data_IF_364201875935
#
_entry.id   IF_364201875935
#
_cell.length_a   1.000
_cell.length_b   1.000
_cell.length_c   1.000
_cell.angle_alpha   90.00
_cell.angle_beta   90.00
_cell.angle_gamma   90.00
#
_symmetry.space_group_name_H-M   'P 1'
#
loop_
_entity.id
_entity.type
_entity.pdbx_description
1 polymer ?
#
# COMPACT_ATOMS: atom_id res chain seq x y z
N UNK A 1 -6.01 -2.11 -31.56
CA UNK A 1 -6.15 -1.92 -29.83
C UNK A 1 -5.03 -2.52 -29.22
N UNK A 2 -3.86 -1.31 -28.97
CA UNK A 2 -2.91 -1.73 -28.06
C UNK A 2 -2.82 -2.40 -26.85
N UNK A 3 -2.46 -3.54 -26.46
CA UNK A 3 -2.10 -3.17 -24.91
C UNK A 3 -1.76 -3.06 -24.57
N UNK A 4 -2.14 -1.71 -23.55
CA UNK A 4 -1.51 -1.48 -22.45
C UNK A 4 0.10 -2.17 -21.61
N UNK A 5 1.19 -1.53 -21.82
CA UNK A 5 2.04 -1.88 -20.89
C UNK A 5 1.99 -2.11 -19.43
N UNK A 6 1.39 -3.81 -19.07
CA UNK A 6 0.98 -3.92 -17.98
C UNK A 6 2.72 -4.35 -16.84
N UNK A 7 1.99 -3.88 -15.75
CA UNK A 7 3.44 -3.92 -14.73
C UNK A 7 3.50 -5.83 -14.61
N UNK A 8 4.28 -6.06 -14.47
CA UNK A 8 4.64 -7.55 -14.83
C UNK A 8 4.20 -7.70 -13.09
N UNK A 9 2.97 -8.10 -13.00
CA UNK A 9 2.92 -9.21 -11.84
C UNK A 9 3.72 -10.72 -11.92
N UNK A 10 4.95 -11.42 -11.66
CA UNK A 10 5.08 -12.55 -11.55
C UNK A 10 4.57 -13.34 -10.70
N UNK A 11 3.17 -13.77 -11.60
CA UNK A 11 2.79 -15.28 -10.72
C UNK A 11 3.21 -16.30 -11.20
N UNK A 12 3.02 -17.13 -10.25
CA UNK A 12 4.16 -18.85 -10.10
C UNK A 12 2.70 -19.27 -10.73
N UNK A 13 3.05 -19.81 -12.06
CA UNK A 13 1.95 -20.33 -12.55
C UNK A 13 2.36 -22.08 -12.55
N UNK A 14 1.50 -23.36 -12.25
CA UNK A 14 2.19 -24.49 -12.67
C UNK A 14 0.81 -25.24 -13.51
N UNK A 15 1.33 -26.04 -14.28
CA UNK A 15 -0.07 -26.52 -15.14
C UNK A 15 0.20 -28.27 -14.65
N UNK A 16 -0.87 -28.68 -14.29
CA UNK A 16 -1.18 -29.63 -13.95
C UNK A 16 -1.20 -30.56 -15.19
N UNK A 17 -0.82 -31.98 -15.57
CA UNK A 17 -0.34 -32.38 -16.70
C UNK A 17 -1.60 -33.13 -17.09
N UNK A 18 -2.74 -32.91 -16.23
CA UNK A 18 -4.16 -33.29 -16.80
C UNK A 18 -5.53 -32.51 -16.93
N UNK A 19 -5.25 -31.55 -16.32
CA UNK A 19 -6.18 -30.33 -16.31
C UNK A 19 -5.69 -29.26 -17.50
N UNK A 20 -6.36 -28.65 -18.36
CA UNK A 20 -6.03 -27.57 -18.96
C UNK A 20 -6.15 -26.37 -17.71
N UNK A 21 -6.25 -26.42 -16.60
CA UNK A 21 -6.57 -25.12 -15.64
C UNK A 21 -5.52 -24.70 -15.40
N UNK A 22 -4.93 -23.08 -15.64
CA UNK A 22 -3.85 -22.55 -14.74
C UNK A 22 -3.88 -22.67 -13.32
N UNK A 23 -3.14 -23.11 -12.33
CA UNK A 23 -3.02 -22.73 -10.88
C UNK A 23 -2.28 -21.72 -10.42
N UNK A 24 -3.02 -20.72 -10.37
CA UNK A 24 -2.06 -19.39 -9.53
C UNK A 24 -1.71 -19.83 -7.83
N UNK A 25 -1.00 -19.13 -7.68
CA UNK A 25 -0.93 -18.65 -6.09
C UNK A 25 0.14 -17.78 -6.00
N UNK A 26 -0.02 -17.16 -4.56
CA UNK A 26 0.77 -16.06 -4.17
C UNK A 26 2.65 -16.39 -4.15
N UNK A 27 2.97 -15.89 -4.95
CA UNK A 27 4.58 -15.67 -5.19
C UNK A 27 5.20 -15.20 -4.21
N UNK A 28 6.25 -16.07 -3.74
CA UNK A 28 7.02 -15.74 -2.85
C UNK A 28 8.61 -15.97 -3.22
N UNK A 29 9.72 -14.73 -2.98
CA UNK A 29 10.69 -15.05 -3.78
C UNK A 29 11.87 -15.57 -2.73
N UNK A 30 12.40 -16.54 -3.49
CA UNK A 30 12.96 -17.33 -2.24
C UNK A 30 14.17 -16.72 -1.72
N UNK A 31 14.49 -17.04 -1.07
CA UNK A 31 15.97 -16.58 0.01
C UNK A 31 15.11 -14.76 0.73
N UNK A 32 14.36 -14.30 0.05
CA UNK A 32 13.92 -12.95 0.75
C UNK A 32 13.24 -13.28 2.27
N UNK A 33 13.65 -12.66 3.31
CA UNK A 33 12.81 -12.90 4.60
C UNK A 33 12.51 -11.83 4.32
N UNK A 34 11.18 -12.42 4.61
CA UNK A 34 9.45 -11.73 4.81
C UNK A 34 9.26 -10.96 5.94
N UNK A 35 9.93 -9.27 5.07
CA UNK A 35 10.10 -8.25 6.03
C UNK A 35 8.63 -7.73 6.31
N UNK A 36 8.41 -8.26 7.44
CA UNK A 36 6.94 -7.45 8.08
C UNK A 36 7.80 -6.28 8.95
N UNK A 37 6.95 -5.79 9.19
CA UNK A 37 7.05 -4.62 10.21
C UNK A 37 6.85 -5.91 11.91
N UNK A 38 8.26 -5.31 12.95
CA UNK A 38 7.96 -6.01 14.10
C UNK A 38 6.92 -5.30 14.69
N UNK A 39 6.20 -6.99 15.76
CA UNK A 39 4.94 -6.23 16.24
C UNK A 39 5.36 -4.85 17.69
N UNK A 40 7.13 -5.08 18.15
CA UNK A 40 7.24 -4.19 19.21
C UNK A 40 7.53 -3.08 19.06
N UNK A 41 7.29 -2.53 17.11
CA UNK A 41 7.72 -1.25 16.39
C UNK A 41 7.14 -0.49 16.88
N UNK A 42 7.39 0.75 17.44
CA UNK A 42 6.56 2.32 17.82
C UNK A 42 5.34 2.26 16.29
N UNK A 43 4.43 1.79 15.97
CA UNK A 43 3.52 1.75 15.08
C UNK A 43 1.84 1.99 15.65
N UNK A 44 1.44 2.82 14.79
CA UNK A 44 -0.21 2.56 15.12
C UNK A 44 -0.99 1.57 15.19
N UNK A 45 -1.84 1.18 16.02
CA UNK A 45 -2.21 -0.94 15.75
C UNK A 45 -3.02 -0.57 14.58
N UNK A 46 -3.39 -0.21 13.70
CA UNK A 46 -4.05 -0.15 12.39
C UNK A 46 -3.19 -0.35 11.56
N UNK A 47 -2.02 0.16 11.36
CA UNK A 47 -0.87 -0.84 10.56
C UNK A 47 -0.65 -1.91 10.57
N UNK A 48 -0.63 -2.79 11.95
CA UNK A 48 -0.12 -4.12 12.12
C UNK A 48 -1.78 -4.81 11.79
N UNK A 49 -2.91 -4.50 11.39
CA UNK A 49 -4.57 -5.04 11.51
C UNK A 49 -4.16 -5.02 9.68
N UNK A 50 -3.62 -3.61 9.25
CA UNK A 50 -3.67 -3.32 7.64
C UNK A 50 -3.19 -4.57 7.24
N UNK A 51 -1.80 -4.61 7.31
CA UNK A 51 -0.47 -5.44 6.97
C UNK A 51 -1.41 -7.12 7.00
N UNK A 52 -2.15 -7.47 7.98
CA UNK A 52 -2.43 -8.85 7.98
C UNK A 52 -3.69 -8.91 7.08
N UNK A 53 -4.45 -7.95 7.03
CA UNK A 53 -5.93 -8.08 6.01
C UNK A 53 -5.47 -7.93 4.70
N UNK A 54 -4.16 -6.94 4.03
CA UNK A 54 -3.96 -6.87 2.94
C UNK A 54 -3.40 -8.45 2.52
N UNK A 55 -2.42 -8.92 2.98
CA UNK A 55 -2.24 -9.95 2.98
C UNK A 55 -3.29 -11.24 2.86
N UNK A 56 -3.95 -11.26 3.35
CA UNK A 56 -5.42 -12.14 3.37
C UNK A 56 -5.77 -12.05 2.35
N UNK A 57 -6.13 -10.37 1.85
CA UNK A 57 -7.11 -10.24 0.30
C UNK A 57 -5.76 -10.78 -0.82
N UNK A 58 -4.71 -10.50 -0.83
CA UNK A 58 -3.69 -11.26 -1.59
C UNK A 58 -4.02 -12.57 -2.10
N UNK A 59 -3.77 -13.37 -0.80
CA UNK A 59 -3.92 -14.57 -0.56
C UNK A 59 -5.02 -15.29 -1.39
N UNK A 60 -6.12 -14.60 -1.27
CA UNK A 60 -7.79 -14.71 -1.62
C UNK A 60 -7.38 -14.58 -3.20
N UNK A 61 -7.24 -13.37 -3.79
CA UNK A 61 -7.28 -12.77 -4.87
C UNK A 61 -6.09 -13.92 -5.74
N UNK A 62 -5.20 -14.53 -5.16
CA UNK A 62 -4.17 -14.86 -6.26
C UNK A 62 -3.98 -16.45 -5.84
N UNK A 63 -4.72 -17.15 -4.94
CA UNK A 63 -4.79 -18.45 -5.13
C UNK A 63 -6.10 -18.77 -5.73
N UNK A 64 -5.55 -19.67 -7.10
CA UNK A 64 -6.92 -20.14 -7.39
C UNK A 64 -7.74 -21.33 -7.05
N UNK A 65 -7.15 -22.16 -6.20
CA UNK A 65 -7.72 -23.23 -5.43
C UNK A 65 -8.43 -22.69 -4.15
N UNK A 66 -8.68 -23.57 -3.07
CA UNK A 66 -9.21 -23.58 -1.68
C UNK A 66 -7.97 -23.74 -1.06
N UNK A 67 -6.93 -25.26 -1.02
CA UNK A 67 -5.87 -25.15 -0.56
C UNK A 67 -5.00 -24.44 -1.21
N UNK A 68 -4.60 -24.20 -1.94
CA UNK A 68 -3.84 -22.90 -2.25
C UNK A 68 -3.81 -21.89 -0.85
N UNK A 69 -4.86 -21.59 -1.15
CA UNK A 69 -5.44 -20.56 -0.24
C UNK A 69 -5.25 -20.74 0.90
N UNK A 70 -5.41 -21.98 1.61
CA UNK A 70 -4.99 -22.66 3.03
C UNK A 70 -3.90 -22.80 3.51
N UNK A 71 -3.13 -23.50 2.79
CA UNK A 71 -0.86 -23.36 2.40
C UNK A 71 -0.56 -21.35 3.00
N UNK A 72 -1.60 -20.49 2.20
CA UNK A 72 -0.70 -19.40 1.90
C UNK A 72 -1.46 -18.44 3.40
N UNK A 73 -2.47 -19.14 3.76
CA UNK A 73 -3.03 -19.01 5.13
C UNK A 73 -2.31 -19.22 6.11
N UNK A 74 -2.21 -20.18 6.66
CA UNK A 74 -0.66 -21.01 7.37
C UNK A 74 0.49 -20.15 7.23
N UNK A 75 1.23 -20.10 6.01
CA UNK A 75 2.29 -19.23 6.01
C UNK A 75 2.25 -17.75 6.51
N UNK A 76 0.85 -17.12 5.80
CA UNK A 76 0.81 -15.86 6.79
C UNK A 76 0.68 -15.57 8.34
N UNK A 77 0.24 -16.39 8.98
CA UNK A 77 0.08 -16.97 10.44
C UNK A 77 1.49 -16.98 10.78
N UNK A 78 2.18 -17.93 10.26
CA UNK A 78 3.72 -18.54 10.47
C UNK A 78 4.79 -17.60 10.59
N UNK A 79 4.42 -16.48 9.45
CA UNK A 79 5.46 -15.53 9.01
C UNK A 79 5.24 -14.28 10.20
N UNK A 80 3.57 -14.23 10.53
CA UNK A 80 3.52 -12.60 11.73
C UNK A 80 4.12 -13.69 13.02
N UNK A 81 3.83 -14.58 13.63
CA UNK A 81 4.48 -14.96 14.04
C UNK A 81 5.58 -15.05 14.30
N UNK A 82 6.36 -15.58 13.57
CA UNK A 82 8.27 -15.19 13.56
C UNK A 82 8.30 -13.76 13.67
N UNK A 83 7.99 -12.88 13.20
CA UNK A 83 7.82 -10.97 13.40
C UNK A 83 7.20 -11.03 14.66
N UNK A 84 7.01 -11.39 15.83
CA UNK A 84 6.96 -11.14 17.67
C UNK A 84 5.06 -10.72 17.67
N UNK A 85 4.22 -11.31 16.43
CA UNK A 85 3.10 -10.89 17.09
C UNK A 85 2.26 -12.13 17.84
N UNK A 86 1.33 -11.43 18.65
CA UNK A 86 0.86 -12.61 19.50
C UNK A 86 -0.26 -13.28 18.51
N UNK A 87 -0.58 -14.33 19.11
CA UNK A 87 -1.60 -15.41 18.05
C UNK A 87 -2.44 -14.94 18.10
N UNK A 88 -3.38 -14.69 19.29
CA UNK A 88 -4.46 -14.29 19.86
C UNK A 88 -4.87 -13.07 19.18
N UNK A 89 -3.59 -11.80 18.38
CA UNK A 89 -3.87 -10.87 17.88
C UNK A 89 -4.18 -11.13 16.25
N UNK A 90 -3.35 -12.13 15.89
CA UNK A 90 -3.44 -12.78 14.58
C UNK A 90 -4.55 -13.15 14.35
N UNK A 91 -4.90 -14.12 14.75
CA UNK A 91 -6.97 -14.90 15.69
C UNK A 91 -7.63 -14.22 15.40
N UNK A 92 -7.43 -13.18 16.06
CA UNK A 92 -8.75 -12.13 16.23
C UNK A 92 -8.72 -11.32 15.03
N UNK A 93 -7.51 -10.80 14.20
CA UNK A 93 -7.74 -10.19 12.74
C UNK A 93 -8.30 -10.92 11.86
N UNK A 94 -7.75 -11.99 11.97
CA UNK A 94 -8.31 -13.06 10.52
C UNK A 94 -9.89 -13.35 10.89
N UNK A 95 -10.27 -13.55 12.41
CA UNK A 95 -12.00 -13.74 12.50
C UNK A 95 -12.96 -12.25 11.89
N UNK A 96 -12.03 -11.36 12.32
CA UNK A 96 -12.61 -9.61 12.01
C UNK A 96 -12.83 -9.50 10.68
N UNK A 97 -11.72 -9.85 9.42
CA UNK A 97 -11.71 -10.37 8.22
C UNK A 97 -12.68 -10.83 7.61
N UNK A 98 -12.60 -12.51 7.69
CA UNK A 98 -13.43 -12.68 7.60
C UNK A 98 -15.09 -13.10 7.86
N UNK A 99 -15.54 -12.29 9.14
CA UNK A 99 -16.96 -12.04 9.12
C UNK A 99 -17.53 -11.03 8.56
N UNK A 100 -16.44 -9.96 7.54
CA UNK A 100 -17.05 -9.06 6.60
C UNK A 100 -17.32 -9.90 5.38
N UNK A 101 -17.31 -10.72 5.12
CA UNK A 101 -17.54 -12.02 4.11
C UNK A 101 -18.05 -12.92 4.17
N UNK A 102 -18.22 -14.00 5.53
CA UNK A 102 -19.10 -15.10 5.60
C UNK A 102 -20.16 -14.44 7.01
N UNK A 103 -21.32 -15.09 6.64
CA UNK A 103 -22.44 -14.82 7.45
C UNK A 103 -21.89 -15.14 8.70
N UNK A 104 -22.22 -14.37 10.08
CA UNK A 104 -22.48 -14.97 11.17
C UNK A 104 -23.24 -15.78 12.09
N UNK A 105 -23.71 -16.81 10.93
CA UNK A 105 -24.45 -18.02 11.68
C UNK A 105 -23.14 -18.83 11.95
N UNK A 106 -21.85 -19.01 11.54
CA UNK A 106 -20.88 -20.38 11.72
C UNK A 106 -20.07 -19.44 12.97
N UNK A 107 -20.96 -20.66 14.23
CA UNK A 107 -20.15 -21.14 15.21
C UNK A 107 -18.69 -20.49 15.50
N UNK A 108 -17.45 -21.03 14.08
CA UNK A 108 -16.12 -20.18 14.37
C UNK A 108 -16.35 -19.80 13.14
N UNK A 109 -15.44 -18.73 12.83
CA UNK A 109 -15.18 -18.21 11.20
C UNK A 109 -14.18 -18.79 10.61
N UNK A 110 -14.02 -20.32 10.73
CA UNK A 110 -13.14 -20.99 10.10
C UNK A 110 -13.45 -21.09 8.70
N UNK A 111 -12.75 -20.63 7.54
CA UNK A 111 -13.23 -21.04 6.14
C UNK A 111 -12.78 -22.59 5.89
N UNK A 112 -13.31 -23.53 6.61
CA UNK A 112 -12.98 -24.64 6.14
C UNK A 112 -14.07 -25.42 4.66
N UNK A 113 -14.68 -24.55 4.45
CA UNK A 113 -15.42 -25.02 2.73
C UNK A 113 -14.90 -24.30 1.39
N UNK A 114 -14.66 -24.85 0.28
CA UNK A 114 -14.60 -24.42 -0.73
C UNK A 114 -15.55 -22.93 -1.24
N UNK A 115 -16.66 -23.28 -1.15
CA UNK A 115 -17.99 -22.56 -1.18
C UNK A 115 -17.61 -20.87 -0.51
N UNK A 116 -17.45 -21.37 0.59
CA UNK A 116 -17.11 -19.75 0.94
C UNK A 116 -15.80 -19.11 0.51
N UNK A 117 -14.63 -19.97 0.10
CA UNK A 117 -13.56 -18.94 -0.20
C UNK A 117 -14.08 -18.76 -1.91
N UNK A 118 -14.90 -19.27 -2.36
CA UNK A 118 -15.25 -18.75 -4.02
C UNK A 118 -15.97 -17.89 -3.87
N UNK A 119 -16.92 -17.81 -3.11
CA UNK A 119 -17.54 -16.48 -2.65
C UNK A 119 -17.07 -14.89 -2.58
N UNK A 120 -15.82 -15.32 -1.63
CA UNK A 120 -14.92 -14.26 -1.30
C UNK A 120 -14.02 -14.17 -2.30
N UNK A 121 -13.66 -14.97 -2.46
CA UNK A 121 -13.36 -14.22 -4.21
C UNK A 121 -14.11 -13.25 -4.97
N UNK A 122 -14.84 -13.69 -5.18
CA UNK A 122 -15.59 -13.31 -6.43
C UNK A 122 -15.80 -11.75 -5.75
N UNK A 123 -16.70 -11.41 -4.79
CA UNK A 123 -16.72 -10.25 -3.25
C UNK A 123 -15.28 -9.62 -4.01
N UNK A 124 -14.16 -10.00 -3.64
CA UNK A 124 -12.82 -9.27 -4.18
C UNK A 124 -11.99 -8.86 -5.00
N UNK A 125 -12.51 -10.04 -6.15
CA UNK A 125 -11.96 -9.71 -7.73
C UNK A 125 -13.32 -8.77 -8.03
N UNK A 126 -14.23 -8.25 -8.33
CA UNK A 126 -15.66 -6.71 -8.43
C UNK A 126 -14.63 -5.88 -7.59
N UNK A 127 -13.85 -5.25 -6.38
CA UNK A 127 -13.46 -4.65 -5.70
C UNK A 127 -11.93 -3.94 -6.47
N UNK A 128 -12.38 -2.78 -6.99
CA UNK A 128 -11.41 -2.16 -7.75
C UNK A 128 -10.17 -2.13 -6.94
N UNK A 129 -9.12 -1.88 -7.13
CA UNK A 129 -7.96 -1.60 -6.24
C UNK A 129 -7.40 -0.03 -6.00
N UNK A 130 -7.04 0.27 -5.10
CA UNK A 130 -6.77 1.63 -4.83
C UNK A 130 -6.57 2.51 -6.15
N UNK A 131 -5.22 2.00 -6.56
CA UNK A 131 -5.62 2.62 -7.58
C UNK A 131 -6.38 2.63 -8.78
N UNK A 132 -7.36 2.10 -9.15
CA UNK A 132 -8.29 1.69 -10.25
C UNK A 132 -9.16 2.80 -9.47
N UNK A 133 -9.35 3.05 -8.05
CA UNK A 133 -10.71 3.59 -7.71
C UNK A 133 -10.18 4.93 -7.93
N UNK A 134 -8.51 5.47 -7.43
CA UNK A 134 -8.11 6.91 -8.10
C UNK A 134 -8.35 6.97 -9.50
N UNK A 135 -7.94 6.25 -10.09
CA UNK A 135 -8.29 6.32 -11.89
C UNK A 135 -9.49 6.76 -11.92
N UNK A 136 -10.27 5.98 -11.56
CA UNK A 136 -11.78 6.35 -11.59
C UNK A 136 -12.18 7.56 -11.19
N UNK A 137 -12.19 8.01 -9.85
CA UNK A 137 -12.60 9.43 -9.04
C UNK A 137 -12.17 10.36 -10.22
N UNK A 138 -10.71 10.32 -10.45
CA UNK A 138 -10.46 11.22 -10.98
C UNK A 138 -10.65 11.42 -12.47
N UNK A 139 -11.53 10.07 -13.41
CA UNK A 139 -12.30 10.48 -14.62
C UNK A 139 -13.56 10.89 -14.27
N UNK A 140 -13.92 10.69 -13.10
CA UNK A 140 -15.11 11.27 -12.60
C UNK A 140 -15.65 12.61 -12.70
N UNK A 141 -14.15 13.45 -11.91
CA UNK A 141 -14.14 14.63 -11.50
C UNK A 141 -13.59 15.40 -13.19
N UNK A 142 -12.90 14.57 -14.19
CA UNK A 142 -12.72 15.70 -15.14
C UNK A 142 -13.96 15.54 -16.21
N UNK A 143 -15.21 14.76 -16.40
CA UNK A 143 -16.40 14.63 -17.10
C UNK A 143 -17.20 15.44 -15.92
N UNK A 144 -16.93 15.75 -14.59
CA UNK A 144 -18.19 17.04 -14.17
C UNK A 144 -17.94 18.08 -14.34
N UNK A 145 -16.77 18.66 -14.67
CA UNK A 145 -16.27 19.84 -14.98
C UNK A 145 -16.64 20.72 -16.15
N UNK A 146 -16.71 18.89 -17.13
CA UNK A 146 -17.00 19.80 -18.59
C UNK A 146 -18.16 19.85 -18.69
N UNK A 147 -19.47 19.23 -17.66
CA UNK A 147 -20.57 19.72 -18.17
C UNK A 147 -22.02 20.97 -17.76
N UNK A 148 -21.21 22.16 -17.05
CA UNK A 148 -21.21 23.59 -16.64
C UNK A 148 -21.02 24.48 -17.43
N UNK A 149 -20.30 24.38 -19.36
CA UNK A 149 -20.41 25.34 -19.80
C UNK A 149 -20.81 24.62 -21.63
N UNK A 150 -22.12 23.97 -21.49
CA UNK A 150 -22.46 23.57 -22.74
C UNK A 150 -24.10 23.68 -23.19
N UNK A 151 -24.10 25.27 -22.53
CA UNK A 151 -25.38 25.47 -23.74
C UNK A 151 -25.06 26.25 -25.11
N UNK A 152 -25.33 25.64 -26.20
CA UNK A 152 -25.36 25.98 -27.47
C UNK A 152 -23.90 26.77 -27.97
N UNK A 153 -22.95 26.13 -28.24
CA UNK A 153 -22.71 26.26 -29.73
C UNK A 153 -22.43 24.85 -30.58
N UNK A 154 -23.30 24.36 -31.64
CA UNK A 154 -23.32 23.79 -32.80
C UNK A 154 -22.17 24.21 -33.56
N UNK A 155 -20.63 23.72 -33.29
CA UNK A 155 -19.55 23.70 -34.04
C UNK A 155 -19.06 22.14 -33.51
N UNK A 156 -19.14 21.53 -34.99
CA UNK A 156 -18.74 20.01 -35.13
C UNK A 156 -17.14 20.66 -35.36
N UNK A 157 -16.50 20.26 -34.14
CA UNK A 157 -14.87 20.37 -33.95
C UNK A 157 -14.44 19.11 -33.96
N UNK A 158 -13.71 18.78 -35.46
CA UNK A 158 -13.08 17.98 -35.41
C UNK A 158 -11.77 17.37 -34.20
N UNK A 159 -12.50 16.50 -33.17
CA UNK A 159 -11.45 16.77 -32.18
C UNK A 159 -10.77 15.10 -32.32
N UNK A 160 -11.02 14.12 -33.03
CA UNK A 160 -10.85 12.98 -33.16
C UNK A 160 -9.51 12.48 -33.65
N UNK A 161 -8.85 13.76 -34.07
CA UNK A 161 -7.51 13.23 -35.17
C UNK A 161 -5.83 13.91 -34.11
N UNK A 162 -6.42 14.53 -33.10
CA UNK A 162 -5.28 15.26 -32.31
C UNK A 162 -5.02 13.63 -31.23
N UNK A 163 -5.42 12.96 -30.36
CA UNK A 163 -4.52 11.86 -29.63
C UNK A 163 -3.93 11.12 -30.47
N UNK A 164 -3.63 10.52 -31.63
CA UNK A 164 -3.31 10.00 -32.20
C UNK A 164 -1.80 10.49 -32.91
N UNK A 165 -1.50 11.47 -32.99
CA UNK A 165 -0.35 12.42 -32.83
C UNK A 165 0.73 12.56 -31.95
N UNK A 166 0.30 12.75 -30.09
CA UNK A 166 0.65 12.63 -29.24
C UNK A 166 1.55 11.34 -28.76
N UNK A 167 0.26 10.40 -29.56
CA UNK A 167 1.27 9.19 -29.10
C UNK A 167 2.28 8.97 -29.85
N UNK A 168 2.94 8.81 -30.81
CA UNK A 168 3.80 9.18 -31.23
C UNK A 168 5.06 9.90 -31.03
N UNK A 169 4.69 11.27 -30.15
CA UNK A 169 5.51 11.76 -29.75
C UNK A 169 6.67 11.32 -28.31
N UNK A 170 6.13 10.33 -27.94
CA UNK A 170 6.39 9.55 -27.02
C UNK A 170 7.41 8.33 -27.41
N UNK A 171 7.60 8.12 -28.28
CA UNK A 171 8.28 6.55 -28.59
C UNK A 171 9.74 6.98 -28.68
N UNK A 172 10.12 8.02 -29.23
CA UNK A 172 11.24 8.70 -29.34
C UNK A 172 12.37 9.48 -27.78
N UNK A 173 11.97 9.75 -26.49
CA UNK A 173 12.13 9.84 -25.57
C UNK A 173 12.21 8.94 -24.57
N UNK A 174 13.40 9.30 -23.93
CA UNK A 174 13.58 8.56 -22.65
C UNK A 174 14.01 9.15 -21.57
N UNK A 175 12.82 9.07 -20.51
CA UNK A 175 13.03 10.53 -19.18
C UNK A 175 13.24 9.34 -18.40
N UNK A 176 14.36 9.60 -17.88
CA UNK A 176 15.44 9.61 -16.29
C UNK A 176 14.82 11.25 -15.65
N UNK A 177 14.58 10.59 -14.22
CA UNK A 177 14.14 11.08 -13.15
C UNK A 177 15.13 10.80 -11.75
N UNK A 178 15.56 11.49 -11.70
CA UNK A 178 16.13 11.89 -10.22
C UNK A 178 16.45 12.42 -9.28
N UNK A 179 16.44 11.82 -8.06
CA UNK A 179 16.42 12.53 -6.58
C UNK A 179 17.41 13.78 -6.56
N UNK A 180 16.95 15.15 -6.53
CA UNK A 180 17.71 15.68 -6.00
C UNK A 180 18.40 16.00 -4.87
N UNK A 181 20.07 16.31 -4.60
CA UNK A 181 20.59 16.71 -3.66
C UNK A 181 21.53 18.24 -4.07
N UNK A 182 21.56 18.79 -3.53
CA UNK A 182 22.45 20.07 -3.72
C UNK A 182 23.60 19.59 -4.14
N UNK A 183 24.50 18.91 -4.08
CA UNK A 183 25.27 18.47 -4.60
C UNK A 183 25.77 18.03 -6.01
N UNK A 184 24.51 17.48 -6.67
CA UNK A 184 24.45 17.31 -7.56
C UNK A 184 23.96 18.06 -9.14
N UNK A 185 24.15 19.28 -8.68
CA UNK A 185 23.34 20.73 -9.92
C UNK A 185 24.27 20.29 -11.12
N UNK A 186 25.53 19.73 -11.41
CA UNK A 186 26.22 19.54 -12.62
C UNK A 186 25.57 18.40 -12.92
N UNK A 187 25.10 16.89 -12.16
CA UNK A 187 24.86 15.60 -12.80
C UNK A 187 23.70 15.80 -13.90
N UNK A 188 22.87 16.96 -14.04
CA UNK A 188 22.21 16.42 -15.27
C UNK A 188 22.87 17.05 -16.20
N UNK A 189 24.27 18.10 -16.86
CA UNK A 189 25.46 18.03 -17.92
C UNK A 189 25.45 16.71 -17.93
N UNK A 190 26.29 16.10 -16.99
CA UNK A 190 27.16 14.59 -16.39
C UNK A 190 26.14 13.73 -18.07
N UNK A 191 24.79 13.80 -17.03
CA UNK A 191 24.13 12.86 -17.84
C UNK A 191 23.87 12.28 -19.38
N UNK A 192 23.91 13.97 -19.62
CA UNK A 192 23.18 14.16 -20.73
C UNK A 192 24.84 13.67 -21.79
N UNK A 193 25.71 13.99 -21.51
CA UNK A 193 27.37 13.86 -21.80
C UNK A 193 27.57 12.56 -22.04
N UNK A 194 27.46 11.99 -20.07
CA UNK A 194 27.66 10.20 -20.43
C UNK A 194 26.28 9.37 -21.34
N UNK A 195 25.58 9.99 -21.84
CA UNK A 195 23.99 9.68 -22.82
C UNK A 195 25.00 9.36 -24.09
N UNK A 196 25.31 10.66 -24.72
CA UNK A 196 25.98 11.70 -25.69
C UNK A 196 26.97 10.54 -26.37
N UNK A 197 28.31 10.41 -25.00
CA UNK A 197 29.59 9.48 -25.53
C UNK A 197 28.98 8.26 -25.53
N UNK A 198 28.02 7.29 -24.59
CA UNK A 198 28.06 6.03 -24.91
C UNK A 198 27.12 5.59 -25.59
N UNK A 199 26.01 6.51 -26.15
CA UNK A 199 25.44 6.04 -27.81
C UNK A 199 25.48 6.34 -28.76
N UNK A 200 26.67 7.32 -28.78
CA UNK A 200 26.90 8.05 -30.23
C UNK A 200 27.05 7.08 -31.59
N UNK A 201 27.42 5.67 -31.34
CA UNK A 201 27.36 4.88 -32.49
C UNK A 201 26.20 3.88 -32.17
N UNK A 202 25.12 4.21 -31.80
CA UNK A 202 24.30 3.69 -31.52
C UNK A 202 22.68 4.08 -31.96
N UNK A 203 21.38 3.53 -32.10
CA UNK A 203 20.62 3.45 -32.85
C UNK A 203 19.63 4.73 -31.81
N UNK A 204 19.73 4.59 -30.51
CA UNK A 204 19.19 5.14 -29.25
C UNK A 204 19.54 6.44 -29.11
N UNK A 205 21.34 7.14 -30.16
CA UNK A 205 21.23 8.41 -30.16
C UNK A 205 20.01 8.89 -30.57
N UNK A 206 19.35 8.66 -31.53
CA UNK A 206 17.88 9.00 -32.44
C UNK A 206 16.81 9.70 -30.76
N UNK A 207 17.14 8.92 -29.83
CA UNK A 207 16.12 8.79 -29.11
C UNK A 207 16.57 10.31 -28.07
N UNK A 208 15.49 11.16 -27.68
CA UNK A 208 15.65 12.51 -26.39
C UNK A 208 16.06 12.32 -24.95
N UNK A 209 16.89 12.52 -24.34
CA UNK A 209 16.80 11.83 -23.40
C UNK A 209 16.38 13.27 -22.84
N UNK A 210 15.63 13.34 -21.73
CA UNK A 210 14.68 14.52 -21.00
C UNK A 210 15.42 13.94 -19.44
N UNK A 211 16.43 14.65 -19.00
CA UNK A 211 16.68 14.44 -17.73
C UNK A 211 15.82 14.97 -16.48
N UNK A 212 14.66 14.54 -15.81
CA UNK A 212 14.28 15.32 -15.30
C UNK A 212 14.28 15.80 -13.37
N UNK A 213 14.26 16.74 -13.20
CA UNK A 213 14.78 16.78 -11.31
C UNK A 213 13.26 16.34 -10.70
N UNK A 214 13.33 15.55 -9.90
CA UNK A 214 11.81 15.50 -8.84
C UNK A 214 11.98 16.12 -7.60
N UNK A 215 11.81 17.48 -8.01
CA UNK A 215 12.27 19.03 -7.09
C UNK A 215 10.75 18.95 -6.55
N UNK A 216 10.20 18.08 -5.90
CA UNK A 216 8.81 17.82 -4.77
C UNK A 216 9.16 19.00 -3.93
N UNK A 217 8.43 20.46 -3.96
CA UNK A 217 8.67 21.35 -2.97
C UNK A 217 8.25 20.43 -1.64
N UNK A 218 7.61 19.81 -1.42
CA UNK A 218 6.90 18.91 -0.72
C UNK A 218 7.64 17.78 0.06
N UNK A 219 8.93 17.39 -1.00
CA UNK A 219 9.50 16.08 -0.04
C UNK A 219 10.51 16.45 1.33
N UNK A 220 10.57 17.71 0.77
CA UNK A 220 11.60 18.28 1.95
C UNK A 220 10.47 18.35 3.54
N UNK A 221 9.50 18.74 3.30
CA UNK A 221 7.86 18.86 4.16
C UNK A 221 8.21 17.45 4.53
N UNK A 222 8.23 16.71 3.72
CA UNK A 222 7.65 14.73 4.03
C UNK A 222 9.05 13.98 5.22
N UNK A 223 9.58 14.69 4.39
CA UNK A 223 11.42 14.25 5.42
C UNK A 223 11.33 14.62 6.45
N UNK A 224 11.12 16.00 6.93
CA UNK A 224 10.78 16.72 8.00
C UNK A 224 9.87 16.44 8.82
N UNK A 225 8.50 16.07 8.34
CA UNK A 225 7.64 15.12 9.19
C UNK A 225 7.87 13.83 9.95
N UNK A 226 8.82 13.27 9.13
CA UNK A 226 9.81 11.98 9.41
C UNK A 226 10.57 12.17 11.06
N UNK A 227 10.69 13.22 11.53
CA UNK A 227 11.03 13.77 12.80
C UNK A 227 10.00 13.47 13.73
N UNK A 228 9.64 12.35 14.71
CA UNK A 228 8.42 12.43 15.45
C UNK A 228 8.08 14.09 16.20
N UNK A 229 7.24 14.07 16.21
CA UNK A 229 6.66 15.23 16.76
C UNK A 229 7.37 15.45 18.06
N UNK A 230 7.69 16.36 18.52
CA UNK A 230 8.56 16.98 19.71
C UNK A 230 7.81 16.05 20.94
N UNK A 231 6.36 16.05 21.19
CA UNK A 231 5.43 15.66 21.90
C UNK A 231 5.97 13.85 21.86
N UNK A 232 6.31 13.32 21.10
CA UNK A 232 6.51 12.30 21.22
C UNK A 232 7.88 11.93 22.06
N UNK A 233 8.46 12.51 21.28
CA UNK A 233 10.41 12.31 21.63
C UNK A 233 9.73 13.05 23.56
N UNK A 234 9.27 13.71 23.81
CA UNK A 234 9.14 13.87 25.19
C UNK A 234 7.99 13.26 25.84
N UNK A 235 8.99 11.79 26.52
CA UNK A 235 8.51 10.93 27.48
C UNK A 235 8.37 11.50 28.72
N UNK A 236 7.19 12.70 29.07
CA UNK A 236 7.29 13.37 30.31
C UNK A 236 6.48 11.94 30.81
N UNK A 237 7.36 11.48 31.62
CA UNK A 237 5.79 10.10 32.81
C UNK A 237 5.17 11.26 33.42
N UNK A 238 3.94 11.60 32.61
CA UNK A 238 2.94 12.24 33.32
C UNK A 238 2.10 11.37 34.48
N UNK A 239 2.04 9.80 33.60
CA UNK A 239 1.91 8.95 34.91
C UNK A 239 1.49 8.62 36.05
N UNK A 240 2.77 9.41 36.52
CA UNK A 240 3.66 9.04 38.05
C UNK A 240 3.30 10.54 38.84
N UNK A 241 3.42 11.32 38.39
CA UNK A 241 2.95 12.73 39.35
C UNK A 241 1.50 13.38 39.97
N UNK A 242 0.70 12.65 38.52
CA UNK A 242 -0.66 12.00 39.46
C UNK A 242 -1.33 11.57 40.46
N UNK A 243 -0.22 9.69 40.37
CA UNK A 243 0.18 9.08 41.68
C UNK A 243 0.06 9.38 42.86
N UNK A 244 1.27 10.59 42.82
CA UNK A 244 2.19 11.28 44.27
C UNK A 244 1.18 12.16 44.57
N UNK A 245 0.56 13.08 43.10
CA UNK A 245 -0.28 14.24 43.58
C UNK A 245 -1.43 13.18 44.95
N UNK A 246 -2.39 12.28 44.35
CA UNK A 246 -3.10 11.81 45.21
C UNK A 246 -2.71 10.68 46.66
N UNK A 247 -1.47 10.26 46.76
CA UNK A 247 -0.89 9.62 47.53
C UNK A 247 -1.18 10.78 48.88
N UNK A 248 -0.63 12.27 48.56
CA UNK A 248 -0.18 13.14 49.33
C UNK A 248 -1.54 13.94 50.04
N UNK A 249 -2.70 13.91 48.80
CA UNK A 249 -3.77 14.35 49.30
C UNK A 249 -4.52 13.21 50.03
N UNK A 250 -4.51 11.71 50.51
CA UNK A 250 -5.09 10.86 50.75
C UNK A 250 -4.16 11.17 52.59
N UNK A 251 -2.89 10.79 52.19
CA UNK A 251 -1.93 11.20 53.81
C UNK A 251 -2.48 12.34 54.82
N UNK A 252 -2.83 14.11 54.12
CA UNK A 252 -3.49 14.79 54.61
C UNK A 252 -4.80 14.70 54.80
N UNK A 253 -5.87 13.87 54.38
CA UNK A 253 -6.93 13.76 55.01
C UNK A 253 -7.54 12.63 56.18
N UNK A 254 -5.89 11.83 56.29
CA UNK A 254 -6.00 10.91 57.62
C UNK A 254 -5.51 11.73 58.88
N UNK A 255 -4.48 12.58 58.30
CA UNK A 255 -3.70 13.49 59.52
C UNK A 255 -4.73 14.51 60.44
N UNK A 256 -5.86 14.89 59.19
CA UNK A 256 -6.64 15.78 59.75
C UNK A 256 -8.26 14.65 60.83
N UNK A 257 -8.25 13.59 60.16
CA UNK A 257 -9.08 12.79 61.28
C UNK A 257 -8.59 12.40 62.44
N UNK A 258 -7.20 12.01 62.35
CA UNK A 258 -6.68 12.17 64.01
C UNK A 258 -6.52 13.06 65.10
N UNK A 259 -6.44 14.16 64.44
CA UNK A 259 -6.59 15.39 65.17
C UNK A 259 -7.98 15.83 65.86
N UNK A 260 -8.74 15.44 65.40
CA UNK A 260 -10.63 15.71 65.99
C UNK A 260 -11.29 14.94 66.86
N UNK A 261 -10.20 13.58 67.04
CA UNK A 261 -10.45 12.56 68.51
C UNK A 261 -9.99 12.47 69.56
N UNK A 262 -9.07 14.27 69.55
CA UNK A 262 -8.18 14.76 71.02
C UNK A 262 -8.89 15.54 71.42
#
# INVERSE_FOLDING_TARGET
>A
MSPLAGTKRVLAASSHPHTHTLSTSVYHKPGAEPYVVPFISDHPRHVFDNIIQTSLRRAIKYSSTFQLFNDERRYIKSTFLYNGYPSTFIDKTFRKFFSGYISSRSFLPFLDEERQFLQMRIALSGQPSRKQSQVEMRIATVTTDNNYLFEESDKKQEFTIQENKKQNEFQNKLIIHYTHEKRFNTRKHDLHRIFQETFANTPIIETKLIVGNRNRKNTMKELIRKRPRQTILKNKPRANENREKNRHRQQKAQNQTTNNQI
#
